data_IF_533398115128
#
_entry.id   IF_533398115128
#
_cell.length_a   1.000
_cell.length_b   1.000
_cell.length_c   1.000
_cell.angle_alpha   90.00
_cell.angle_beta   90.00
_cell.angle_gamma   90.00
#
_symmetry.space_group_name_H-M   'P 1'
#
loop_
_entity.id
_entity.type
_entity.pdbx_description
1 polymer ?
#
# COMPACT_ATOMS: atom_id res chain seq x y z
N UNK A 1 19.44 11.35 13.80
CA UNK A 1 19.47 12.39 15.11
C UNK A 1 20.21 13.71 14.34
N UNK A 2 19.37 14.44 14.68
CA UNK A 2 19.73 15.91 14.52
C UNK A 2 20.34 16.65 15.44
N UNK A 3 21.35 16.92 15.39
CA UNK A 3 22.43 17.41 16.27
C UNK A 3 22.43 18.81 16.09
N UNK A 4 21.55 19.13 17.15
CA UNK A 4 21.89 20.95 17.49
C UNK A 4 22.74 21.24 18.70
N UNK A 5 23.34 22.08 17.95
CA UNK A 5 24.70 23.37 18.57
C UNK A 5 24.13 23.91 19.33
N UNK A 6 24.00 23.41 20.87
CA UNK A 6 23.85 24.58 22.32
C UNK A 6 22.80 25.36 22.30
N UNK A 7 21.68 25.19 22.69
CA UNK A 7 20.44 25.76 23.11
C UNK A 7 20.65 25.82 24.96
N UNK A 8 21.60 27.32 25.12
CA UNK A 8 22.04 27.68 26.67
C UNK A 8 20.87 28.10 27.74
N UNK A 9 18.91 27.74 27.45
CA UNK A 9 18.13 28.18 28.18
C UNK A 9 16.69 27.35 27.98
N UNK A 10 15.61 27.16 28.27
CA UNK A 10 14.39 26.19 28.20
C UNK A 10 14.49 26.70 26.45
N UNK A 11 14.50 26.48 25.70
CA UNK A 11 14.02 26.58 24.44
C UNK A 11 12.92 26.24 24.51
N UNK A 12 11.80 26.75 23.49
CA UNK A 12 10.69 26.33 23.03
C UNK A 12 11.29 26.39 21.31
N UNK A 13 11.09 24.64 20.99
CA UNK A 13 11.13 24.56 19.50
C UNK A 13 9.62 24.17 18.80
N UNK A 14 9.45 25.04 17.73
CA UNK A 14 8.63 24.16 16.61
C UNK A 14 8.75 23.36 15.99
N UNK A 15 8.47 22.38 15.35
CA UNK A 15 8.51 21.46 14.33
C UNK A 15 7.36 21.95 13.03
N UNK A 16 7.83 22.32 12.04
CA UNK A 16 6.33 22.35 10.91
C UNK A 16 6.95 21.14 9.74
N UNK A 17 5.39 20.70 9.79
CA UNK A 17 5.94 19.70 8.56
C UNK A 17 5.30 19.73 7.35
N UNK A 18 6.36 20.26 6.46
CA UNK A 18 5.98 20.51 4.96
C UNK A 18 5.89 19.13 4.05
N UNK A 19 5.08 19.06 3.59
CA UNK A 19 4.36 17.98 2.73
C UNK A 19 4.87 18.70 1.14
N UNK A 20 5.57 19.45 0.85
CA UNK A 20 5.24 20.65 -0.33
C UNK A 20 4.77 21.44 -0.20
N UNK A 21 4.08 21.98 1.29
CA UNK A 21 3.02 23.11 0.68
C UNK A 21 1.74 23.14 2.44
N UNK A 22 1.65 22.03 3.17
CA UNK A 22 0.95 21.63 4.05
C UNK A 22 1.25 21.51 5.23
N UNK A 23 1.13 22.74 6.64
CA UNK A 23 1.78 22.71 7.74
C UNK A 23 0.90 22.29 9.25
N UNK A 24 1.14 21.03 9.54
CA UNK A 24 0.72 21.31 11.12
C UNK A 24 1.44 21.26 12.02
N UNK A 25 1.59 22.40 13.30
CA UNK A 25 2.57 22.75 13.73
C UNK A 25 2.36 21.67 15.23
N UNK A 26 3.98 21.19 15.49
CA UNK A 26 3.88 20.71 16.75
C UNK A 26 4.37 21.09 17.41
N UNK A 27 4.12 21.94 18.89
CA UNK A 27 5.06 22.60 19.88
C UNK A 27 5.82 21.52 21.05
N UNK A 28 7.04 22.18 21.14
CA UNK A 28 7.71 21.31 22.21
C UNK A 28 7.40 22.24 23.64
N UNK A 29 7.30 21.63 24.66
CA UNK A 29 7.51 22.32 25.67
C UNK A 29 8.76 22.19 26.44
N UNK A 30 9.73 23.67 27.32
CA UNK A 30 10.97 23.33 27.38
C UNK A 30 10.93 22.72 28.70
N UNK A 31 12.41 21.79 28.55
CA UNK A 31 13.11 21.27 30.00
C UNK A 31 13.51 22.68 30.47
N UNK A 32 13.60 22.07 31.44
CA UNK A 32 14.55 22.53 32.86
C UNK A 32 16.29 22.46 32.70
N UNK A 33 16.68 21.13 31.73
CA UNK A 33 18.22 21.32 31.63
C UNK A 33 18.19 21.80 30.29
N UNK A 34 19.82 22.75 30.83
CA UNK A 34 20.78 23.19 29.07
C UNK A 34 21.33 21.46 28.35
N UNK A 35 21.34 20.42 28.27
CA UNK A 35 20.82 19.55 27.17
C UNK A 35 19.91 18.81 27.88
N UNK A 36 18.76 19.10 27.54
CA UNK A 36 17.70 18.36 27.23
C UNK A 36 17.78 17.60 25.44
N UNK A 37 18.07 16.13 25.55
CA UNK A 37 17.61 15.45 24.18
C UNK A 37 16.09 15.48 24.00
N UNK A 38 15.42 16.08 23.18
CA UNK A 38 13.68 15.44 23.11
C UNK A 38 13.80 14.85 21.66
N UNK A 39 12.80 13.92 22.02
CA UNK A 39 12.14 13.07 20.73
C UNK A 39 10.79 13.86 20.89
N UNK A 40 10.56 13.48 19.19
CA UNK A 40 9.07 13.47 18.59
C UNK A 40 8.46 12.57 18.22
N UNK A 41 7.22 12.19 18.25
CA UNK A 41 6.18 11.01 17.06
C UNK A 41 5.61 11.73 16.61
N UNK A 42 5.75 12.16 15.02
CA UNK A 42 4.65 12.38 14.32
C UNK A 42 4.05 11.37 13.97
N UNK A 43 2.62 11.38 14.01
CA UNK A 43 1.25 10.78 13.72
C UNK A 43 0.99 11.21 12.42
N UNK A 44 0.06 10.30 12.01
CA UNK A 44 -1.10 10.57 10.55
C UNK A 44 -0.29 11.04 9.26
N UNK A 45 1.24 10.39 9.03
CA UNK A 45 1.67 10.77 7.88
C UNK A 45 1.30 9.61 6.75
N UNK A 46 1.21 10.40 5.45
CA UNK A 46 1.02 9.35 4.62
C UNK A 46 2.39 8.52 4.44
N UNK A 47 2.19 7.41 4.01
CA UNK A 47 3.29 6.20 3.58
C UNK A 47 4.07 6.65 2.66
N UNK A 48 5.59 6.48 2.27
CA UNK A 48 6.56 6.53 1.29
C UNK A 48 6.80 8.22 1.15
N UNK A 49 6.22 8.70 2.15
CA UNK A 49 5.63 10.59 1.33
C UNK A 49 7.72 11.29 2.04
N UNK A 50 7.86 11.84 1.31
CA UNK A 50 9.37 12.75 1.70
C UNK A 50 8.78 14.18 2.43
N UNK A 51 9.13 14.52 3.72
CA UNK A 51 8.55 15.36 4.71
C UNK A 51 9.75 16.20 4.66
N UNK A 52 9.60 18.07 4.66
CA UNK A 52 10.00 18.39 4.98
C UNK A 52 10.37 19.25 6.63
N UNK A 53 11.07 18.91 7.70
CA UNK A 53 10.89 19.33 9.38
C UNK A 53 11.73 20.77 9.25
N UNK A 54 11.20 21.39 9.58
CA UNK A 54 11.90 23.11 9.76
C UNK A 54 11.85 23.17 11.52
N UNK A 55 12.68 23.38 12.15
CA UNK A 55 12.73 23.24 13.35
C UNK A 55 13.16 24.84 14.30
N UNK A 56 12.64 25.82 14.75
CA UNK A 56 12.86 26.86 14.85
C UNK A 56 13.05 26.93 16.33
N UNK A 57 13.83 27.31 17.15
CA UNK A 57 13.94 28.07 18.29
C UNK A 57 13.79 29.31 18.74
N UNK A 58 13.26 29.51 19.98
CA UNK A 58 12.54 30.95 20.28
C UNK A 58 13.55 31.74 20.71
N UNK A 59 14.92 31.37 20.93
CA UNK A 59 15.98 32.67 21.73
C UNK A 59 17.75 31.65 20.31
N UNK A 60 16.95 31.56 19.04
CA UNK A 60 17.63 31.26 18.58
C UNK A 60 17.65 31.30 17.03
N UNK A 61 18.53 32.27 16.36
CA UNK A 61 18.28 32.57 14.78
C UNK A 61 18.42 31.55 14.04
N UNK A 62 18.60 30.34 14.73
CA UNK A 62 19.00 28.84 13.46
C UNK A 62 17.66 28.20 13.05
N UNK A 63 17.56 28.24 11.91
CA UNK A 63 16.54 26.74 11.77
C UNK A 63 17.28 25.80 11.36
N UNK A 64 16.29 24.88 11.56
CA UNK A 64 16.98 23.22 10.93
C UNK A 64 16.49 22.75 10.41
N UNK A 65 16.95 22.08 9.26
CA UNK A 65 15.69 21.53 8.55
C UNK A 65 16.57 19.77 8.13
N UNK A 66 15.11 19.68 8.47
CA UNK A 66 15.62 17.76 8.29
C UNK A 66 14.73 17.38 7.52
N UNK A 67 15.08 16.91 6.33
CA UNK A 67 14.14 15.74 5.48
C UNK A 67 14.16 14.36 5.63
N UNK A 68 13.40 13.72 5.60
CA UNK A 68 13.14 12.51 6.21
C UNK A 68 11.25 12.18 5.03
N UNK A 69 11.63 10.47 4.86
CA UNK A 69 10.59 9.90 4.13
C UNK A 69 9.72 8.99 4.93
N UNK A 70 9.09 8.65 4.81
CA UNK A 70 7.92 8.06 5.33
C UNK A 70 8.07 6.37 5.33
N UNK A 71 7.87 5.69 6.29
CA UNK A 71 8.38 4.11 5.76
C UNK A 71 7.10 3.40 4.79
N UNK A 72 7.64 3.06 3.97
CA UNK A 72 6.26 1.84 2.92
C UNK A 72 5.66 1.39 3.41
N UNK A 73 4.11 1.31 3.08
CA UNK A 73 3.31 0.60 3.48
C UNK A 73 2.57 -0.38 2.61
N UNK A 74 1.31 -1.29 3.37
CA UNK A 74 0.71 -2.45 2.25
C UNK A 74 0.11 -1.55 0.98
N UNK A 75 0.38 -1.55 -0.42
CA UNK A 75 -0.30 -1.48 -1.48
C UNK A 75 -1.96 -1.36 -1.63
N UNK A 76 -2.37 -0.75 -2.06
CA UNK A 76 -4.11 -0.73 -2.76
C UNK A 76 -3.35 -2.17 -3.62
N UNK A 77 -4.75 -3.52 -3.64
CA UNK A 77 -4.91 -4.41 -4.70
C UNK A 77 -4.38 -3.94 -6.10
N UNK A 78 -3.70 -4.93 -7.07
CA UNK A 78 -3.36 -4.55 -8.62
C UNK A 78 -4.77 -4.45 -9.49
N UNK A 79 -4.90 -3.81 -10.28
CA UNK A 79 -6.20 -3.30 -10.55
C UNK A 79 -6.61 -4.23 -11.84
N UNK A 80 -8.11 -3.94 -12.49
CA UNK A 80 -8.14 -4.30 -14.08
C UNK A 80 -7.39 -6.09 -13.60
N UNK A 81 -7.96 -6.85 -13.21
CA UNK A 81 -6.97 -8.69 -12.65
C UNK A 81 -8.07 -9.10 -13.19
N UNK A 82 -7.77 -9.77 -14.65
CA UNK A 82 -8.31 -10.96 -15.41
C UNK A 82 -7.17 -11.90 -15.08
N UNK A 83 -8.32 -13.29 -15.68
CA UNK A 83 -7.79 -14.79 -16.36
C UNK A 83 -8.06 -15.12 -17.78
N UNK A 84 -7.81 -15.49 -18.57
CA UNK A 84 -7.97 -15.67 -19.55
C UNK A 84 -7.20 -17.00 -20.18
N UNK A 85 -8.25 -17.90 -21.04
CA UNK A 85 -7.71 -18.57 -21.35
C UNK A 85 -6.70 -18.63 -22.87
N UNK A 86 -5.72 -18.78 -23.24
CA UNK A 86 -4.99 -18.95 -23.93
C UNK A 86 -3.70 -20.13 -24.26
N UNK A 87 -4.99 -20.83 -25.39
CA UNK A 87 -4.11 -22.28 -26.07
C UNK A 87 -4.07 -23.11 -24.43
N UNK A 88 -3.01 -23.95 -24.35
CA UNK A 88 -2.55 -24.64 -23.27
C UNK A 88 -2.23 -23.78 -22.10
N UNK A 89 -2.73 -22.39 -22.14
CA UNK A 89 -2.20 -21.52 -20.68
C UNK A 89 -3.05 -21.08 -20.36
N UNK A 90 -3.54 -20.57 -19.03
CA UNK A 90 -3.97 -19.15 -18.28
C UNK A 90 -3.28 -18.21 -18.22
N UNK A 91 -3.98 -16.85 -19.06
CA UNK A 91 -2.74 -15.72 -19.18
C UNK A 91 -3.39 -14.79 -17.94
N UNK A 92 -3.02 -14.98 -16.42
CA UNK A 92 -3.39 -14.15 -15.81
C UNK A 92 -2.69 -12.06 -16.01
N UNK A 93 -3.67 -11.15 -16.44
CA UNK A 93 -3.30 -9.73 -16.59
C UNK A 93 -3.47 -8.92 -15.54
N UNK A 94 -3.03 -7.95 -15.13
CA UNK A 94 -3.42 -7.01 -14.35
C UNK A 94 -2.63 -5.13 -14.51
N UNK A 95 -3.02 -4.15 -14.38
CA UNK A 95 -2.79 -2.83 -13.91
C UNK A 95 -2.02 -2.84 -12.43
N UNK A 96 -1.11 -2.13 -12.46
CA UNK A 96 -0.80 -1.56 -10.77
C UNK A 96 -1.38 -1.01 -9.96
N UNK A 97 -1.23 -0.95 -8.16
CA UNK A 97 -2.25 -0.30 -7.77
C UNK A 97 -1.84 0.95 -8.15
N UNK A 98 -3.01 1.43 -7.53
CA UNK A 98 -3.43 3.13 -7.74
C UNK A 98 -2.83 3.81 -6.31
N UNK A 99 -2.87 3.18 -5.78
CA UNK A 99 -2.61 3.76 -3.90
C UNK A 99 -1.33 2.16 -3.94
N UNK A 100 0.14 3.18 -4.33
CA UNK A 100 1.18 1.89 -4.46
C UNK A 100 2.19 1.68 -2.85
N UNK A 101 1.52 3.25 -1.96
CA UNK A 101 2.20 3.19 -0.88
C UNK A 101 3.58 2.75 -0.49
N UNK A 102 4.42 2.68 -1.81
CA UNK A 102 5.69 2.19 -1.81
C UNK A 102 6.07 2.08 -3.14
N UNK A 103 7.49 1.67 -3.68
CA UNK A 103 8.22 1.57 -4.34
C UNK A 103 7.36 0.48 -5.84
N UNK A 104 6.45 -0.43 -5.06
CA UNK A 104 5.86 -2.14 -5.35
C UNK A 104 7.18 -2.66 -5.54
N UNK A 105 7.57 -3.60 -4.83
CA UNK A 105 8.96 -4.72 -4.55
C UNK A 105 8.61 -5.68 -5.32
N UNK A 106 7.55 -6.16 -5.36
CA UNK A 106 7.51 -7.68 -5.82
C UNK A 106 5.33 -7.69 -5.98
N UNK A 107 5.18 -8.87 -7.20
CA UNK A 107 3.88 -9.12 -7.29
C UNK A 107 3.58 -10.97 -7.05
N UNK A 108 2.53 -11.11 -6.45
CA UNK A 108 2.35 -12.77 -6.17
C UNK A 108 0.98 -13.06 -6.35
N UNK A 109 1.05 -13.85 -7.16
CA UNK A 109 -0.19 -14.83 -7.48
C UNK A 109 -0.71 -16.02 -6.70
N UNK A 110 -2.09 -16.12 -6.54
CA UNK A 110 -2.26 -17.02 -4.85
C UNK A 110 -3.34 -17.89 -5.88
N UNK A 111 -3.36 -19.08 -5.29
CA UNK A 111 -4.67 -19.94 -6.21
C UNK A 111 -4.91 -20.51 -4.64
N UNK A 112 -6.36 -20.88 -4.43
CA UNK A 112 -6.84 -20.90 -3.20
C UNK A 112 -6.28 -20.65 -1.64
N UNK A 113 -5.87 -19.41 -2.05
CA UNK A 113 -4.64 -18.83 -0.59
C UNK A 113 -3.40 -19.49 -0.64
N UNK A 114 -3.21 -20.21 -1.52
CA UNK A 114 -1.57 -20.52 -1.91
C UNK A 114 -0.77 -19.79 -2.92
N UNK A 115 0.03 -18.97 -2.55
CA UNK A 115 1.07 -18.57 -3.10
C UNK A 115 1.96 -19.20 -3.79
N UNK A 116 1.59 -19.32 -5.46
CA UNK A 116 2.44 -20.25 -6.32
C UNK A 116 4.33 -18.73 -5.99
N UNK A 117 4.91 -19.80 -6.50
CA UNK A 117 6.36 -19.06 -6.04
C UNK A 117 7.03 -19.23 -7.09
N UNK A 118 8.28 -18.51 -7.63
CA UNK A 118 8.85 -17.52 -7.06
C UNK A 118 7.81 -16.39 -6.97
N UNK A 119 7.85 -15.09 -6.45
CA UNK A 119 7.32 -13.62 -6.60
C UNK A 119 7.93 -13.18 -7.94
N UNK A 120 6.88 -12.52 -8.80
CA UNK A 120 7.02 -12.29 -9.94
C UNK A 120 7.88 -10.31 -9.45
N UNK A 121 8.28 -9.98 -10.70
CA UNK A 121 9.21 -8.82 -10.32
C UNK A 121 8.36 -7.69 -10.56
N UNK A 122 8.56 -6.75 -9.81
CA UNK A 122 7.98 -5.21 -9.73
C UNK A 122 7.36 -4.95 -11.02
N UNK A 123 7.67 -5.23 -12.12
CA UNK A 123 7.56 -5.04 -13.25
C UNK A 123 6.77 -5.21 -14.33
N UNK A 124 6.15 -6.94 -13.32
CA UNK A 124 5.17 -7.72 -13.80
C UNK A 124 3.90 -7.26 -14.42
N UNK A 125 3.21 -7.46 -15.59
CA UNK A 125 1.72 -7.00 -15.35
C UNK A 125 0.90 -8.12 -15.82
N UNK A 126 2.02 -9.60 -16.46
CA UNK A 126 1.15 -10.52 -16.59
C UNK A 126 1.69 -12.00 -16.22
N UNK A 127 1.33 -12.79 -16.09
CA UNK A 127 1.51 -14.36 -15.29
C UNK A 127 0.85 -15.33 -16.32
N UNK A 128 2.06 -16.61 -16.85
CA UNK A 128 1.76 -17.19 -17.36
C UNK A 128 1.34 -18.65 -16.66
N UNK A 129 0.51 -19.49 -16.56
CA UNK A 129 0.46 -21.01 -15.84
C UNK A 129 -0.02 -21.89 -16.59
N UNK A 130 -0.02 -23.19 -16.56
CA UNK A 130 -0.64 -24.71 -17.14
C UNK A 130 -2.35 -24.46 -16.78
N UNK A 131 -2.86 -24.87 -17.72
CA UNK A 131 -4.50 -24.60 -17.49
C UNK A 131 -4.52 -25.91 -16.73
N UNK A 132 -3.60 -27.07 -17.03
CA UNK A 132 -4.34 -28.11 -16.63
C UNK A 132 -4.18 -28.34 -15.03
N UNK A 133 -3.29 -27.37 -14.12
CA UNK A 133 -3.17 -27.22 -12.22
C UNK A 133 -4.41 -27.08 -12.19
N UNK A 134 -5.41 -26.60 -12.87
CA UNK A 134 -7.20 -26.21 -12.23
C UNK A 134 -8.10 -27.34 -13.37
N UNK A 135 -7.64 -27.80 -13.75
CA UNK A 135 -8.43 -28.94 -14.90
C UNK A 135 -9.63 -29.37 -14.11
N UNK A 136 -10.96 -29.05 -14.38
CA UNK A 136 -12.34 -29.90 -13.52
C UNK A 136 -12.35 -29.25 -12.36
N UNK A 137 -11.85 -27.82 -11.79
CA UNK A 137 -12.28 -27.52 -10.73
C UNK A 137 -12.23 -26.44 -10.52
N UNK A 138 -13.24 -25.30 -10.23
CA UNK A 138 -13.29 -23.84 -9.41
C UNK A 138 -12.76 -23.33 -8.55
N UNK A 139 -11.35 -22.69 -9.08
CA UNK A 139 -10.89 -22.56 -7.96
C UNK A 139 -10.74 -20.56 -7.70
N UNK A 140 -10.11 -19.89 -6.81
CA UNK A 140 -9.95 -18.86 -6.33
C UNK A 140 -8.86 -18.46 -6.85
N UNK A 141 -8.36 -17.23 -7.57
CA UNK A 141 -6.98 -16.59 -7.72
C UNK A 141 -7.18 -15.56 -7.62
N UNK A 142 -6.14 -14.82 -6.96
CA UNK A 142 -6.01 -13.48 -6.47
C UNK A 142 -4.22 -13.05 -6.63
N UNK A 143 -4.22 -11.77 -7.01
CA UNK A 143 -3.25 -11.28 -7.31
C UNK A 143 -2.94 -10.02 -6.34
N UNK A 144 -1.30 -10.23 -5.54
CA UNK A 144 -1.08 -9.00 -4.50
C UNK A 144 -0.12 -8.41 -4.87
N UNK A 145 0.24 -6.83 -4.81
CA UNK A 145 1.56 -6.53 -4.67
C UNK A 145 1.90 -6.49 -3.48
N UNK A 146 3.41 -6.34 -3.17
CA UNK A 146 3.76 -5.92 -2.20
C UNK A 146 4.75 -5.07 -1.87
N UNK A 147 5.19 -4.60 -0.85
CA UNK A 147 6.58 -3.46 -0.77
C UNK A 147 7.14 -4.32 0.31
N UNK A 148 8.30 -3.83 0.58
CA UNK A 148 9.64 -4.35 1.15
C UNK A 148 9.99 -2.88 2.01
N UNK A 149 10.27 -3.31 3.22
CA UNK A 149 10.14 -1.94 4.56
C UNK A 149 12.17 -2.14 4.46
N UNK A 150 12.62 -1.19 5.41
CA UNK A 150 13.71 -1.03 6.19
C UNK A 150 14.29 -2.62 6.51
N UNK A 151 13.60 -3.27 7.23
CA UNK A 151 13.46 -4.68 7.93
C UNK A 151 13.19 -5.83 7.35
N UNK A 152 13.16 -5.64 6.09
CA UNK A 152 12.85 -7.01 5.04
C UNK A 152 11.73 -7.60 5.52
N UNK A 153 10.87 -6.66 6.02
CA UNK A 153 9.31 -7.30 6.00
C UNK A 153 8.53 -6.92 4.70
N UNK A 154 7.37 -7.97 4.92
CA UNK A 154 6.91 -8.02 3.03
C UNK A 154 5.33 -7.63 3.29
N UNK A 155 4.83 -6.50 3.28
CA UNK A 155 3.40 -5.97 3.36
C UNK A 155 3.38 -5.66 2.06
N UNK A 156 1.95 -6.87 2.22
CA UNK A 156 1.24 -6.88 0.50
C UNK A 156 -0.56 -6.58 0.65
N UNK A 157 -1.08 -6.16 -0.68
CA UNK A 157 -2.43 -6.17 -0.61
C UNK A 157 -2.74 -7.14 -0.24
N UNK A 158 -4.57 -6.91 0.24
CA UNK A 158 -5.15 -7.85 0.62
C UNK A 158 -5.72 -9.03 -0.29
N UNK A 159 -5.56 -10.11 -0.51
CA UNK A 159 -5.67 -10.84 -1.51
C UNK A 159 -7.30 -11.20 -1.80
N UNK A 160 -8.14 -10.93 -1.26
CA UNK A 160 -9.66 -11.01 -1.05
C UNK A 160 -10.32 -9.74 -2.22
N UNK A 161 -9.56 -8.35 -2.36
CA UNK A 161 -9.75 -7.43 -2.56
C UNK A 161 -9.66 -7.78 -4.69
N UNK A 162 -8.93 -8.94 -5.11
CA UNK A 162 -8.42 -9.36 -6.30
C UNK A 162 -8.88 -10.49 -6.45
N UNK A 163 -9.59 -11.25 -6.01
CA UNK A 163 -9.95 -12.64 -5.44
C UNK A 163 -10.68 -12.69 -7.20
N UNK A 164 -10.99 -13.67 -7.45
CA UNK A 164 -12.23 -14.50 -9.17
C UNK A 164 -12.19 -15.82 -9.13
N UNK A 165 -13.27 -16.32 -8.70
CA UNK A 165 -13.44 -17.88 -9.02
C UNK A 165 -13.14 -18.24 -10.46
N UNK A 166 -12.59 -18.84 -10.51
CA UNK A 166 -12.08 -19.47 -12.26
C UNK A 166 -12.75 -20.49 -12.28
N UNK A 167 -13.05 -21.47 -13.50
CA UNK A 167 -13.51 -22.88 -13.57
C UNK A 167 -13.21 -23.13 -14.97
N UNK A 168 -12.19 -23.60 -14.49
CA UNK A 168 -11.54 -24.76 -16.09
C UNK A 168 -12.13 -25.97 -17.15
N UNK A 169 -13.06 -25.46 -18.06
CA UNK A 169 -14.01 -26.50 -18.46
C UNK A 169 -13.05 -27.38 -19.45
N UNK A 170 -11.90 -27.54 -19.62
CA UNK A 170 -10.82 -28.51 -21.12
C UNK A 170 -11.72 -28.21 -21.97
N UNK A 171 -13.04 -26.93 -22.73
CA UNK A 171 -12.97 -27.12 -23.76
C UNK A 171 -12.20 -25.63 -24.83
N UNK A 172 -10.76 -26.18 -25.07
CA UNK A 172 -10.34 -25.58 -26.53
C UNK A 172 -11.51 -25.08 -27.68
N UNK A 173 -12.04 -23.88 -27.60
CA UNK A 173 -12.59 -23.39 -29.13
C UNK A 173 -13.22 -22.10 -28.65
N UNK A 174 -13.46 -21.60 -27.17
CA UNK A 174 -14.09 -20.21 -27.28
C UNK A 174 -13.26 -19.49 -26.36
N UNK A 175 -12.92 -18.19 -26.86
CA UNK A 175 -12.32 -17.14 -26.47
C UNK A 175 -12.98 -16.24 -25.41
N UNK A 176 -14.21 -16.04 -25.37
CA UNK A 176 -15.39 -15.08 -24.41
C UNK A 176 -15.94 -16.06 -23.46
N UNK A 177 -14.66 -16.47 -22.53
CA UNK A 177 -15.45 -16.81 -21.10
C UNK A 177 -14.68 -15.46 -20.28
N UNK A 178 -15.40 -14.09 -20.20
CA UNK A 178 -14.98 -13.07 -19.26
C UNK A 178 -15.94 -13.37 -17.95
N UNK A 179 -14.95 -13.69 -16.82
CA UNK A 179 -15.78 -14.41 -15.72
C UNK A 179 -15.82 -12.86 -14.86
N UNK A 180 -16.71 -12.13 -15.15
CA UNK A 180 -17.71 -11.50 -14.02
C UNK A 180 -17.34 -10.87 -12.66
N UNK A 181 -16.36 -10.22 -12.22
CA UNK A 181 -16.18 -10.07 -10.95
C UNK A 181 -17.80 -9.67 -10.27
N UNK A 182 -18.05 -10.95 -9.65
CA UNK A 182 -19.30 -10.85 -8.30
C UNK A 182 -19.15 -9.52 -7.70
N UNK A 183 -19.40 -8.17 -7.97
CA UNK A 183 -19.68 -7.21 -7.03
C UNK A 183 -20.72 -7.59 -5.99
N UNK A 184 -20.41 -7.70 -4.52
CA UNK A 184 -20.93 -7.69 -3.96
C UNK A 184 -21.76 -5.94 -3.50
N UNK A 185 -22.92 -5.79 -4.40
CA UNK A 185 -23.85 -5.23 -4.00
C UNK A 185 -24.74 -5.37 -2.83
N UNK A 186 -24.43 -4.28 -1.63
CA UNK A 186 -24.87 -4.25 -0.70
C UNK A 186 -27.20 -3.99 -0.81
N UNK A 187 -27.96 -5.26 -1.04
CA UNK A 187 -29.15 -4.99 -1.23
C UNK A 187 -29.09 -3.81 -0.24
N UNK A 188 -29.43 -2.63 0.49
CA UNK A 188 -29.92 -1.76 0.91
C UNK A 188 -31.59 -1.67 0.57
N UNK A 189 -32.48 -2.68 1.24
CA UNK A 189 -33.43 -2.33 1.70
C UNK A 189 -33.83 -0.89 1.81
N UNK A 190 -34.30 -0.17 1.10
CA UNK A 190 -35.01 0.98 1.20
C UNK A 190 -36.31 0.71 1.48
N UNK A 191 -36.35 0.53 2.82
CA UNK A 191 -37.94 0.58 3.53
C UNK A 191 -38.61 1.96 3.35
N UNK A 192 -39.42 2.02 2.27
CA UNK A 192 -40.47 3.17 2.47
C UNK A 192 -41.33 2.84 3.60
N UNK A 193 -41.69 4.19 4.32
CA UNK A 193 -42.59 3.82 4.94
C UNK A 193 -44.25 3.94 4.97
N UNK A 194 -45.10 2.71 5.66
CA UNK A 194 -46.40 2.78 4.91
C UNK A 194 -47.29 4.16 5.33
N UNK A 195 -47.84 4.80 4.42
CA UNK A 195 -48.79 5.84 4.46
C UNK A 195 -50.25 5.02 4.84
N UNK A 196 -50.59 5.13 5.67
CA UNK A 196 -51.67 5.04 6.77
C UNK A 196 -51.82 5.43 8.67
#
# INVERSE_FOLDING_TARGET
MVELANCSSPCSCLIQKNKTGISTPVKFSPSTNPTTTGSVTLENLQSYTVYSLEMTCSQVTNIATLVVRTDVFRPSPPRNFEVQLNGHHLELKWKPPNIPHGPINDYRVTIDGIEIKPPLNNNALFYRMNKDYMLGTTNKISIIACNIDAQDRILCSNSKDSEISYFNTNNSTNPNISTTKSSLTNNIMLNTPPNG
#
